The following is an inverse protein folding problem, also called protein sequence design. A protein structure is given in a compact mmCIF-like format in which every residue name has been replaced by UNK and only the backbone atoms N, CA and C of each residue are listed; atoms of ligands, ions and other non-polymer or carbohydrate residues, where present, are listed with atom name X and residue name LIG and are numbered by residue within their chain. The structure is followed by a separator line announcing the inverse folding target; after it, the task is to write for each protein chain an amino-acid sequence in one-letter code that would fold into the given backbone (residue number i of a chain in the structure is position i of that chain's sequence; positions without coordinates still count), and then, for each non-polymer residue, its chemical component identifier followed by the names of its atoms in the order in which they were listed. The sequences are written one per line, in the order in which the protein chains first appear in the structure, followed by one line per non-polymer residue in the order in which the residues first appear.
data_IF_513522115999
#
_entry.id   IF_513522115999
#
_cell.length_a   1.000
_cell.length_b   1.000
_cell.length_c   1.000
_cell.angle_alpha   90.00
_cell.angle_beta   90.00
_cell.angle_gamma   90.00
#
_symmetry.space_group_name_H-M   'P 1'
#
loop_
_entity.id
_entity.type
_entity.pdbx_description
1 polymer ?
#
# COMPACT_ATOMS: atom_id res chain seq x y z
N UNK A 1 -4.24 5.70 -39.57
CA UNK A 1 -3.21 5.78 -40.14
C UNK A 1 -2.29 6.12 -39.59
N UNK A 2 -0.81 4.76 -39.15
CA UNK A 2 0.43 5.51 -37.69
C UNK A 2 0.75 6.91 -38.14
N UNK A 3 0.93 7.90 -36.93
CA UNK A 3 1.66 8.75 -36.65
C UNK A 3 2.85 8.82 -36.57
N UNK A 4 3.85 8.98 -37.48
CA UNK A 4 5.16 8.29 -37.35
C UNK A 4 5.83 8.96 -36.09
N UNK A 5 6.69 8.15 -35.24
CA UNK A 5 7.61 8.70 -34.21
C UNK A 5 8.00 9.14 -35.24
N UNK A 6 7.77 10.71 -34.60
CA UNK A 6 8.87 11.89 -34.99
C UNK A 6 9.53 11.76 -33.72
N UNK A 7 11.16 11.24 -34.13
CA UNK A 7 12.33 11.76 -33.16
C UNK A 7 12.84 12.86 -32.35
N UNK A 8 11.65 13.60 -31.06
CA UNK A 8 11.89 14.65 -30.69
C UNK A 8 13.41 14.81 -29.62
N UNK A 9 14.13 13.63 -29.98
CA UNK A 9 15.74 13.12 -28.69
C UNK A 9 16.75 14.39 -29.46
N UNK A 10 16.42 14.50 -31.04
CA UNK A 10 17.76 15.03 -31.31
C UNK A 10 17.44 17.14 -30.66
N UNK A 11 15.77 17.24 -30.13
CA UNK A 11 15.56 18.93 -30.07
C UNK A 11 15.54 18.61 -28.68
N UNK A 12 15.96 17.79 -27.75
CA UNK A 12 15.64 17.88 -26.64
C UNK A 12 17.39 17.40 -25.99
N UNK A 13 17.62 18.71 -25.20
CA UNK A 13 18.79 18.05 -24.85
C UNK A 13 18.98 17.63 -23.68
N UNK A 14 18.70 16.67 -22.80
CA UNK A 14 18.93 16.17 -21.52
C UNK A 14 20.57 15.87 -20.83
N UNK A 15 20.36 16.33 -19.69
CA UNK A 15 21.07 16.54 -18.56
C UNK A 15 22.10 15.39 -18.19
N UNK A 16 21.77 14.08 -18.68
CA UNK A 16 21.70 12.95 -18.18
C UNK A 16 21.54 11.79 -19.21
N UNK A 17 22.36 11.03 -19.83
CA UNK A 17 22.19 9.77 -20.82
C UNK A 17 20.74 8.83 -20.52
N UNK A 18 20.92 8.80 -18.82
CA UNK A 18 19.38 7.64 -18.43
C UNK A 18 18.53 8.00 -19.02
N UNK A 19 18.00 8.91 -19.22
CA UNK A 19 16.87 9.41 -19.61
C UNK A 19 16.01 9.53 -20.93
N UNK A 20 15.26 9.15 -20.44
CA UNK A 20 14.44 9.33 -22.47
C UNK A 20 13.51 10.35 -22.39
N UNK A 21 12.78 10.36 -23.68
CA UNK A 21 11.82 11.34 -24.27
C UNK A 21 11.05 10.80 -24.82
N UNK A 22 9.80 10.54 -24.81
CA UNK A 22 8.81 10.29 -25.36
C UNK A 22 7.92 11.09 -25.40
N UNK A 23 7.09 11.28 -26.76
CA UNK A 23 5.90 12.68 -26.80
C UNK A 23 4.81 11.82 -26.88
N UNK A 24 3.81 12.30 -26.30
CA UNK A 24 2.33 12.23 -26.24
C UNK A 24 1.25 12.91 -26.40
N UNK A 25 0.46 12.86 -27.44
CA UNK A 25 -0.43 13.87 -28.26
C UNK A 25 0.42 15.00 -28.50
N UNK A 26 0.18 15.76 -27.18
CA UNK A 26 0.71 17.07 -26.89
C UNK A 26 1.47 17.50 -25.84
N UNK A 27 2.44 16.36 -25.29
CA UNK A 27 3.18 16.34 -23.94
C UNK A 27 4.15 15.82 -24.25
N UNK A 28 5.55 16.40 -24.22
CA UNK A 28 6.91 14.95 -23.68
C UNK A 28 6.86 15.04 -22.57
N UNK A 29 7.03 13.84 -22.25
CA UNK A 29 7.29 13.11 -21.31
C UNK A 29 8.80 12.87 -20.81
N UNK A 30 9.77 12.79 -19.98
CA UNK A 30 10.78 12.91 -19.53
C UNK A 30 10.59 11.18 -18.58
N UNK A 31 11.32 10.46 -18.60
CA UNK A 31 11.90 8.96 -17.91
C UNK A 31 12.61 8.95 -17.63
N UNK A 32 13.40 8.27 -16.57
CA UNK A 32 14.42 8.09 -16.01
C UNK A 32 14.80 9.49 -15.05
N UNK A 33 13.90 10.33 -14.78
CA UNK A 33 14.36 11.33 -13.61
C UNK A 33 14.26 11.02 -11.91
N UNK A 34 15.11 11.37 -11.26
CA UNK A 34 14.93 10.93 -9.87
C UNK A 34 13.91 11.90 -8.99
N UNK A 35 13.43 11.61 -8.15
CA UNK A 35 12.23 12.39 -6.86
C UNK A 35 12.87 13.06 -6.53
N UNK A 36 12.74 14.44 -6.01
CA UNK A 36 13.26 15.49 -4.99
C UNK A 36 14.76 16.26 -5.56
N UNK A 37 14.45 16.05 -7.17
CA UNK A 37 15.50 16.24 -8.26
C UNK A 37 14.97 18.15 -8.88
N UNK A 38 16.45 18.56 -8.96
CA UNK A 38 15.91 19.70 -10.17
C UNK A 38 16.61 19.28 -11.30
N UNK A 39 15.85 19.69 -12.46
CA UNK A 39 16.10 19.46 -13.54
C UNK A 39 16.75 20.64 -14.67
N UNK A 40 17.22 20.79 -15.37
CA UNK A 40 17.37 21.90 -16.61
C UNK A 40 16.64 21.25 -17.95
N UNK A 41 16.13 21.37 -18.49
CA UNK A 41 15.64 21.03 -19.73
C UNK A 41 15.96 21.61 -20.69
N UNK A 42 17.01 21.19 -22.49
CA UNK A 42 16.98 22.81 -23.22
C UNK A 42 16.47 21.94 -24.56
N UNK A 43 15.50 22.92 -24.90
CA UNK A 43 14.73 22.81 -26.42
C UNK A 43 15.32 23.17 -27.16
N UNK A 44 16.07 22.93 -28.31
CA UNK A 44 16.32 23.44 -29.56
C UNK A 44 15.80 24.06 -30.27
N UNK A 45 16.33 25.19 -31.05
CA UNK A 45 15.53 25.69 -32.24
C UNK A 45 14.87 24.38 -32.97
N UNK A 46 14.08 24.83 -33.95
CA UNK A 46 13.44 23.91 -34.65
C UNK A 46 12.56 23.07 -34.05
N UNK A 47 12.71 23.05 -32.85
CA UNK A 47 11.24 21.95 -32.44
C UNK A 47 10.13 21.91 -33.20
N UNK A 48 9.75 20.60 -33.50
CA UNK A 48 8.48 21.01 -34.64
C UNK A 48 6.78 21.16 -33.50
N UNK A 49 5.82 21.77 -33.64
CA UNK A 49 4.55 22.17 -32.99
C UNK A 49 3.66 21.39 -34.01
N UNK A 50 2.91 21.24 -33.78
CA UNK A 50 1.49 20.44 -34.31
C UNK A 50 1.11 21.49 -35.57
N UNK A 51 1.14 22.73 -35.39
CA UNK A 51 0.89 23.78 -36.06
C UNK A 51 1.46 23.83 -37.38
N UNK A 52 2.78 23.29 -37.15
CA UNK A 52 3.92 23.31 -38.44
C UNK A 52 4.87 24.26 -38.21
N UNK A 53 5.06 25.10 -37.30
CA UNK A 53 6.03 25.83 -36.77
C UNK A 53 6.74 25.56 -36.17
N UNK A 54 8.06 26.00 -36.38
CA UNK A 54 9.33 25.49 -35.47
C UNK A 54 9.71 26.51 -34.05
N UNK A 55 10.47 25.59 -33.35
CA UNK A 55 10.79 26.80 -32.07
C UNK A 55 11.99 27.63 -32.47
N UNK A 56 11.63 29.37 -32.30
CA UNK A 56 12.82 30.25 -33.27
C UNK A 56 14.15 29.97 -32.54
N UNK A 57 13.93 30.07 -31.18
CA UNK A 57 15.05 30.16 -30.41
C UNK A 57 15.21 28.75 -28.96
N UNK A 58 16.48 28.44 -29.07
CA UNK A 58 16.80 27.88 -28.21
C UNK A 58 16.35 28.07 -26.65
N UNK A 59 15.45 27.00 -25.82
CA UNK A 59 14.80 27.27 -24.53
C UNK A 59 14.97 26.55 -23.45
N UNK A 60 15.62 27.50 -22.17
CA UNK A 60 15.75 26.33 -21.28
C UNK A 60 14.67 26.79 -20.67
N UNK A 61 13.84 24.75 -19.72
CA UNK A 61 13.29 25.08 -18.84
C UNK A 61 13.70 24.24 -17.44
N UNK A 62 13.53 25.20 -16.11
CA UNK A 62 14.05 24.17 -15.32
C UNK A 62 12.84 23.92 -14.44
N UNK A 63 12.84 22.56 -14.08
CA UNK A 63 11.95 22.09 -13.22
C UNK A 63 12.06 21.23 -11.94
N UNK A 64 11.83 20.97 -11.02
CA UNK A 64 11.31 20.18 -9.97
C UNK A 64 10.78 18.80 -9.62
N UNK A 65 11.28 17.70 -9.44
CA UNK A 65 10.44 16.60 -9.38
C UNK A 65 10.35 16.12 -7.71
N UNK A 66 8.80 16.70 -7.98
CA UNK A 66 8.54 16.56 -6.31
C UNK A 66 8.72 14.81 -5.51
N UNK A 67 9.10 15.24 -4.49
CA UNK A 67 9.09 14.16 -3.57
C UNK A 67 8.08 13.21 -3.93
N UNK A 68 7.82 11.44 -3.64
CA UNK A 68 6.67 10.82 -3.98
C UNK A 68 5.75 11.31 -2.46
N UNK A 69 4.62 11.63 -2.74
CA UNK A 69 3.24 11.58 -1.95
C UNK A 69 3.67 10.16 -0.49
N UNK A 70 4.08 10.94 0.63
CA UNK A 70 3.75 9.65 1.56
C UNK A 70 2.41 8.97 1.61
N UNK A 71 2.90 7.77 1.77
CA UNK A 71 1.69 6.69 1.57
C UNK A 71 1.76 5.47 2.72
N UNK A 72 0.63 5.11 3.05
CA UNK A 72 0.66 3.98 3.62
C UNK A 72 -0.32 2.44 2.98
N UNK A 73 0.43 1.20 3.01
CA UNK A 73 -0.76 0.21 2.40
C UNK A 73 -0.43 -1.34 2.93
N UNK A 74 -1.42 -2.25 3.16
CA UNK A 74 -1.13 -3.43 3.18
C UNK A 74 -0.92 -4.07 2.30
N UNK A 75 0.42 -5.30 1.56
CA UNK A 75 0.07 -6.06 0.98
C UNK A 75 -0.94 -6.96 0.51
N UNK A 76 -1.20 -7.24 1.85
CA UNK A 76 -1.74 -8.53 2.14
C UNK A 76 -3.82 -8.37 2.17
N UNK A 77 -4.25 -9.41 1.90
CA UNK A 77 -5.78 -9.09 2.07
C UNK A 77 -6.45 -9.75 3.38
N UNK A 78 -6.12 -10.78 4.04
CA UNK A 78 -5.91 -11.15 5.20
C UNK A 78 -5.31 -12.43 5.56
N UNK A 79 -4.74 -12.07 6.93
CA UNK A 79 -4.09 -13.17 7.52
C UNK A 79 -4.93 -14.01 8.91
N UNK A 80 -4.26 -15.01 8.94
CA UNK A 80 -4.68 -16.00 10.39
C UNK A 80 -2.91 -15.68 11.26
N UNK A 81 -3.72 -15.70 12.26
CA UNK A 81 -2.62 -15.18 13.47
C UNK A 81 -3.21 -15.98 14.54
N UNK A 82 -2.46 -16.41 15.52
CA UNK A 82 -1.96 -17.37 16.49
C UNK A 82 -2.52 -16.51 17.88
N UNK A 83 -2.91 -16.59 18.30
CA UNK A 83 -3.06 -16.00 20.02
C UNK A 83 -1.26 -15.68 20.71
N UNK A 84 -0.73 -16.63 21.02
CA UNK A 84 0.10 -16.74 21.44
C UNK A 84 1.67 -16.65 19.94
N UNK A 85 2.61 -16.41 20.71
CA UNK A 85 3.78 -16.19 19.54
C UNK A 85 3.87 -14.69 19.63
N UNK A 86 5.04 -14.75 18.40
CA UNK A 86 5.53 -13.47 18.09
C UNK A 86 4.66 -12.81 16.66
N UNK A 87 3.93 -12.54 17.25
CA UNK A 87 2.56 -12.20 16.07
C UNK A 87 2.78 -10.39 14.88
N UNK A 88 2.99 -10.99 13.57
CA UNK A 88 3.64 -8.94 12.67
C UNK A 88 3.01 -9.37 11.95
N UNK A 89 2.52 -7.88 11.07
CA UNK A 89 1.77 -7.53 10.00
C UNK A 89 2.94 -7.31 9.06
N UNK A 90 3.00 -7.26 8.16
CA UNK A 90 3.94 -6.32 7.10
C UNK A 90 2.78 -5.08 6.41
N UNK A 91 3.81 -4.35 6.55
CA UNK A 91 3.32 -3.19 5.70
C UNK A 91 3.92 -2.52 4.69
N UNK A 92 3.61 -1.86 3.97
CA UNK A 92 4.77 -1.19 2.99
C UNK A 92 4.41 0.51 2.90
N UNK A 93 5.46 1.38 3.42
CA UNK A 93 5.39 2.77 3.05
C UNK A 93 6.21 3.43 2.20
N UNK A 94 5.72 4.92 2.22
CA UNK A 94 6.82 5.37 0.90
C UNK A 94 6.20 6.76 2.70
N UNK A 95 7.94 7.44 2.16
CA UNK A 95 8.41 8.63 3.36
C UNK A 95 7.43 8.81 4.29
N UNK A 96 7.77 8.22 5.00
CA UNK A 96 7.12 7.88 6.53
C UNK A 96 7.64 6.75 7.66
N UNK A 97 8.04 7.26 8.74
CA UNK A 97 9.35 6.73 9.59
C UNK A 97 8.33 6.93 10.65
N UNK A 98 6.70 6.85 10.64
CA UNK A 98 5.65 6.54 12.18
C UNK A 98 4.71 6.33 11.33
N UNK A 99 3.75 5.32 12.48
CA UNK A 99 2.59 5.64 12.10
C UNK A 99 1.42 5.48 12.76
N UNK A 100 0.00 6.28 13.11
CA UNK A 100 -0.49 5.79 14.17
C UNK A 100 -1.37 4.81 13.63
N UNK A 101 -1.37 3.56 14.68
CA UNK A 101 -2.68 2.84 14.76
C UNK A 101 -3.46 2.56 15.29
N UNK A 102 -4.55 1.68 15.07
CA UNK A 102 -5.45 1.39 15.89
C UNK A 102 -6.21 0.29 15.51
N UNK A 103 -6.14 -0.92 16.35
CA UNK A 103 -6.94 -2.32 16.30
C UNK A 103 -8.10 -2.43 17.12
N UNK A 104 -8.74 -2.67 16.08
CA UNK A 104 -10.65 -3.14 16.15
C UNK A 104 -11.13 -4.60 16.18
N UNK A 105 -11.83 -4.73 16.76
CA UNK A 105 -12.64 -5.98 17.25
C UNK A 105 -13.76 -6.04 16.63
N UNK A 106 -14.21 -6.75 15.47
CA UNK A 106 -15.38 -6.75 15.42
C UNK A 106 -16.40 -8.11 15.99
N UNK A 107 -17.39 -7.44 16.39
CA UNK A 107 -17.99 -8.08 17.49
C UNK A 107 -18.92 -8.80 17.10
N UNK A 108 -19.24 -10.04 17.85
CA UNK A 108 -19.61 -11.27 17.01
C UNK A 108 -20.91 -11.32 15.91
N UNK A 109 -21.89 -10.42 16.86
CA UNK A 109 -23.19 -10.34 16.51
C UNK A 109 -22.88 -9.08 15.14
N UNK A 110 -21.83 -8.70 15.08
CA UNK A 110 -21.76 -7.47 13.45
C UNK A 110 -20.66 -8.81 12.77
N UNK A 111 -20.09 -9.57 12.86
CA UNK A 111 -19.57 -10.61 11.85
C UNK A 111 -20.36 -11.09 10.60
N UNK A 112 -21.75 -11.20 10.68
CA UNK A 112 -22.52 -11.52 9.27
C UNK A 112 -22.89 -10.42 8.58
N UNK A 113 -23.14 -9.45 9.52
CA UNK A 113 -23.42 -7.87 8.85
C UNK A 113 -22.04 -7.54 8.12
N UNK A 114 -21.13 -7.91 8.65
CA UNK A 114 -19.41 -7.31 7.71
C UNK A 114 -19.63 -8.29 6.53
N UNK A 115 -19.84 -10.02 6.24
CA UNK A 115 -19.79 -10.10 5.42
C UNK A 115 -21.19 -10.26 4.66
N UNK A 116 -22.20 -9.60 4.84
CA UNK A 116 -23.50 -9.39 4.31
C UNK A 116 -23.07 -7.98 3.37
N UNK A 117 -22.55 -7.01 4.13
CA UNK A 117 -22.01 -5.73 3.40
C UNK A 117 -20.74 -6.23 2.75
N UNK A 118 -20.59 -6.81 2.27
CA UNK A 118 -18.82 -6.97 1.87
C UNK A 118 -17.84 -6.54 2.03
N UNK A 119 -17.57 -5.98 3.81
CA UNK A 119 -16.41 -5.61 3.81
C UNK A 119 -15.17 -6.19 4.21
N UNK A 120 -15.45 -7.22 4.34
CA UNK A 120 -14.13 -8.74 4.96
C UNK A 120 -13.09 -8.35 3.83
N UNK A 121 -11.86 -8.76 4.18
CA UNK A 121 -10.91 -8.55 3.62
C UNK A 121 -10.80 -7.49 2.65
N UNK A 122 -11.11 -6.17 2.38
CA UNK A 122 -11.58 -5.39 0.94
C UNK A 122 -10.83 -4.05 1.79
N UNK A 123 -10.12 -2.93 0.68
CA UNK A 123 -10.19 -2.05 1.14
C UNK A 123 -11.48 -1.17 1.60
N UNK A 124 -11.32 -0.86 2.15
CA UNK A 124 -12.42 0.43 3.05
C UNK A 124 -12.47 2.10 2.08
N UNK A 125 -13.62 1.88 1.77
CA UNK A 125 -13.73 3.08 1.02
C UNK A 125 -13.76 3.93 2.82
N UNK A 126 -13.48 5.15 2.48
CA UNK A 126 -13.48 6.38 3.83
C UNK A 126 -14.80 6.11 4.75
N UNK A 127 -15.98 6.11 4.06
CA UNK A 127 -17.56 5.96 4.76
C UNK A 127 -17.10 4.91 5.36
N UNK A 128 -17.16 4.06 4.65
CA UNK A 128 -16.84 2.41 4.80
C UNK A 128 -16.07 2.03 6.20
N UNK A 129 -15.08 3.01 6.15
CA UNK A 129 -14.10 2.77 7.62
C UNK A 129 -14.43 3.73 9.02
N UNK A 130 -15.57 4.62 8.44
CA UNK A 130 -16.06 5.48 9.58
C UNK A 130 -17.23 4.71 9.83
N UNK A 131 -18.30 3.90 9.16
CA UNK A 131 -18.89 3.00 9.77
C UNK A 131 -18.54 1.83 10.73
N UNK A 132 -16.90 1.60 9.95
CA UNK A 132 -16.44 0.38 11.00
C UNK A 132 -16.23 0.35 12.21
N UNK A 133 -15.61 1.98 12.26
CA UNK A 133 -15.28 2.62 13.34
C UNK A 133 -15.75 3.00 14.80
N UNK A 134 -17.50 3.18 14.13
CA UNK A 134 -18.56 3.74 14.67
C UNK A 134 -19.60 2.48 15.38
N UNK A 135 -19.37 2.13 14.32
CA UNK A 135 -20.97 1.02 14.39
C UNK A 135 -20.74 -0.68 14.53
N UNK A 136 -19.65 -1.21 13.92
CA UNK A 136 -19.38 -2.39 13.82
C UNK A 136 -18.08 -2.92 14.70
N UNK A 137 -17.19 -1.85 15.10
CA UNK A 137 -15.74 -2.77 15.28
C UNK A 137 -15.77 -1.78 16.67
N UNK A 138 -15.14 -2.59 17.76
CA UNK A 138 -14.89 -1.81 19.30
C UNK A 138 -13.24 -1.67 18.96
N UNK A 139 -13.28 -0.59 19.62
CA UNK A 139 -11.56 -0.31 19.33
C UNK A 139 -10.92 -0.97 20.76
N UNK A 140 -10.32 -1.70 20.60
CA UNK A 140 -9.55 -2.65 21.50
C UNK A 140 -7.71 -2.09 21.89
N UNK A 141 -7.51 -1.77 21.11
CA UNK A 141 -5.52 -1.09 21.24
C UNK A 141 -5.77 -0.10 20.19
N UNK A 142 -4.52 0.80 20.59
CA UNK A 142 -4.22 1.93 19.76
C UNK A 142 -2.57 2.15 20.36
N UNK A 143 -1.92 2.45 19.12
CA UNK A 143 -0.16 2.90 19.57
C UNK A 143 -0.06 3.32 18.19
N UNK A 144 1.60 3.34 18.02
CA UNK A 144 2.56 3.83 17.02
C UNK A 144 2.95 2.68 16.78
N UNK A 145 3.73 2.84 15.41
CA UNK A 145 4.16 1.52 14.46
C UNK A 145 5.35 2.58 13.67
N UNK A 146 6.63 1.72 14.04
CA UNK A 146 7.70 2.63 13.47
C UNK A 146 7.87 1.82 11.97
N UNK A 147 8.57 2.49 11.39
CA UNK A 147 8.70 1.76 10.06
C UNK A 147 9.89 1.98 9.79
N UNK A 148 10.47 1.36 8.44
CA UNK A 148 11.75 1.57 8.16
C UNK A 148 11.42 2.64 6.67
N UNK A 149 12.24 3.73 6.78
CA UNK A 149 11.87 4.46 5.68
C UNK A 149 12.99 5.25 4.86
N UNK A 150 12.96 4.68 3.46
CA UNK A 150 14.20 5.64 2.56
C UNK A 150 13.39 6.84 1.69
N UNK A 151 14.36 8.02 1.77
CA UNK A 151 13.22 8.79 1.02
C UNK A 151 13.28 8.44 -0.32
N UNK A 152 11.81 8.63 -1.01
CA UNK A 152 11.20 8.23 -2.36
C UNK A 152 11.17 6.97 -2.78
N UNK A 153 11.46 5.89 -1.89
CA UNK A 153 11.34 4.89 -1.95
C UNK A 153 10.17 4.08 -1.21
N UNK A 154 9.86 2.92 -1.97
CA UNK A 154 8.87 2.16 -1.39
C UNK A 154 9.52 0.94 -0.34
N UNK A 155 9.29 1.46 1.03
CA UNK A 155 10.03 0.24 2.52
C UNK A 155 8.77 -0.57 2.69
N UNK A 156 9.58 -1.79 3.21
CA UNK A 156 8.70 -2.81 3.50
C UNK A 156 9.13 -3.07 4.99
N UNK A 157 7.99 -3.10 6.30
CA UNK A 157 8.65 -3.61 7.56
C UNK A 157 7.36 -4.38 8.19
N UNK A 158 7.79 -5.11 9.06
CA UNK A 158 6.90 -6.16 10.03
C UNK A 158 6.99 -5.43 11.14
N UNK A 159 5.32 -4.99 11.21
CA UNK A 159 4.79 -3.90 12.23
C UNK A 159 4.88 -5.38 13.34
N UNK A 160 5.64 -5.43 14.64
CA UNK A 160 4.98 -6.36 15.75
C UNK A 160 3.71 -6.02 16.37
N UNK A 161 2.91 -6.77 16.51
CA UNK A 161 1.48 -6.47 16.48
C UNK A 161 1.24 -7.33 17.89
N UNK A 162 2.18 -8.00 18.85
CA UNK A 162 2.12 -9.01 19.30
C UNK A 162 1.47 -8.44 21.06
N UNK A 163 1.97 -7.46 21.33
CA UNK A 163 1.07 -6.39 22.30
C UNK A 163 -0.51 -5.85 22.28
N UNK A 164 -0.73 -5.62 20.82
CA UNK A 164 -2.04 -5.82 20.22
C UNK A 164 -3.02 -6.46 20.58
N UNK A 165 -2.35 -7.40 20.39
CA UNK A 165 -3.33 -8.76 20.34
C UNK A 165 -3.05 -9.49 21.71
N UNK A 166 -2.01 -9.20 22.99
CA UNK A 166 -2.19 -9.65 23.92
C UNK A 166 -3.89 -9.73 24.91
N UNK A 167 -3.77 -11.17 25.51
CA UNK A 167 -5.33 -10.91 26.07
C UNK A 167 -6.30 -11.35 25.32
N UNK A 168 -6.47 -10.48 24.14
CA UNK A 168 -7.48 -10.59 23.27
C UNK A 168 -8.00 -12.00 22.76
N UNK A 169 -9.44 -12.13 22.70
CA UNK A 169 -10.56 -13.44 23.15
C UNK A 169 -9.89 -13.58 20.76
N UNK A 170 -10.39 -15.00 20.80
CA UNK A 170 -10.12 -15.41 19.37
C UNK A 170 -11.36 -14.68 18.52
N UNK A 171 -11.23 -14.39 17.56
CA UNK A 171 -12.16 -13.15 16.73
C UNK A 171 -11.62 -12.87 15.46
N UNK A 172 -13.00 -11.52 14.46
CA UNK A 172 -12.14 -10.99 13.50
C UNK A 172 -11.34 -9.51 14.05
N UNK A 173 -10.67 -9.26 13.42
CA UNK A 173 -10.00 -7.94 13.90
C UNK A 173 -9.59 -7.37 12.79
N UNK A 174 -9.32 -5.76 12.60
CA UNK A 174 -9.19 -4.91 11.81
C UNK A 174 -7.86 -3.84 11.93
N UNK A 175 -6.79 -4.35 11.61
CA UNK A 175 -5.52 -3.11 12.36
C UNK A 175 -5.90 -1.78 10.97
N UNK A 176 -6.42 -0.88 11.62
CA UNK A 176 -5.96 0.67 10.67
C UNK A 176 -4.51 0.89 11.21
N UNK A 177 -3.89 1.67 9.83
CA UNK A 177 -2.89 1.81 9.95
C UNK A 177 -3.22 3.74 9.00
N UNK A 178 -2.80 5.02 9.54
CA UNK A 178 -2.12 6.46 9.08
C UNK A 178 -1.11 6.85 9.32
N UNK A 179 -0.73 7.64 8.55
CA UNK A 179 0.38 8.71 8.80
C UNK A 179 0.32 9.62 9.57
N UNK A 180 1.31 9.64 10.74
CA UNK A 180 1.37 10.64 11.80
C UNK A 180 1.52 11.57 11.47
N UNK A 181 1.15 12.33 10.65
CA UNK A 181 1.62 13.83 9.62
C UNK A 181 0.18 14.25 9.93
N UNK A 182 -0.20 16.00 10.48
CA UNK A 182 -1.12 16.77 10.41
C UNK A 182 -1.59 17.22 8.88
N UNK A 183 -0.10 17.49 8.16
CA UNK A 183 -0.53 17.65 6.53
C UNK A 183 -1.20 16.51 5.97
N UNK A 184 -1.64 15.44 6.54
CA UNK A 184 -2.49 14.46 6.07
C UNK A 184 -3.61 13.93 6.21
N UNK A 185 -4.26 14.79 7.36
CA UNK A 185 -4.93 14.50 7.81
C UNK A 185 -6.63 13.97 7.51
N UNK A 186 -6.44 14.09 6.12
CA UNK A 186 -7.73 13.14 5.23
C UNK A 186 -6.76 12.49 4.41
N UNK A 187 -5.39 11.64 4.59
CA UNK A 187 -4.89 10.99 4.18
C UNK A 187 -5.76 9.34 3.52
N UNK A 188 -5.25 8.73 3.37
CA UNK A 188 -5.86 7.07 2.98
C UNK A 188 -5.16 6.61 4.85
N UNK A 189 -6.14 5.82 5.59
CA UNK A 189 -6.11 5.18 6.21
C UNK A 189 -5.74 3.30 5.20
N UNK A 190 -5.09 2.76 5.66
CA UNK A 190 -4.93 1.46 5.33
C UNK A 190 -5.89 0.58 6.54
N UNK A 191 -5.88 -0.53 5.63
CA UNK A 191 -6.51 -1.43 6.45
C UNK A 191 -6.16 -2.72 6.65
N UNK A 192 -5.83 -3.61 7.55
CA UNK A 192 -5.21 -5.20 7.58
C UNK A 192 -6.59 -5.83 8.10
N UNK A 193 -7.29 -6.77 7.52
CA UNK A 193 -8.36 -7.72 8.31
C UNK A 193 -7.26 -8.60 8.87
N UNK A 194 -7.31 -9.82 9.88
CA UNK A 194 -6.63 -11.06 10.34
C UNK A 194 -8.05 -11.47 11.28
N UNK A 195 -8.02 -12.88 11.12
CA UNK A 195 -8.87 -13.29 12.58
C UNK A 195 -7.37 -13.75 13.43
N UNK A 196 -7.57 -13.53 14.69
CA UNK A 196 -7.32 -14.54 15.98
C UNK A 196 -7.80 -15.68 16.34
N UNK A 197 -7.13 -16.78 15.95
CA UNK A 197 -7.34 -17.82 16.52
C UNK A 197 -6.02 -18.83 16.35
N UNK A 198 -6.63 -19.75 17.27
CA UNK A 198 -5.53 -21.15 17.65
C UNK A 198 -6.21 -22.30 16.90
N UNK A 199 -7.07 -21.84 15.88
CA UNK A 199 -7.68 -23.01 15.14
C UNK A 199 -7.29 -22.90 14.01
N UNK A 200 -7.07 -23.83 13.44
CA UNK A 200 -6.36 -24.20 11.75
C UNK A 200 -7.47 -25.17 11.70
N UNK A 201 -8.15 -25.11 10.53
CA UNK A 201 -9.02 -26.16 9.57
C UNK A 201 -8.63 -26.59 8.33
N UNK A 202 -8.88 -28.26 8.37
CA UNK A 202 -8.20 -28.26 6.64
C UNK A 202 -9.45 -28.90 6.48
N UNK A 203 -9.83 -28.75 5.13
CA UNK A 203 -10.68 -29.88 4.30
C UNK A 203 -9.98 -30.49 3.44
N UNK A 204 -10.11 -31.65 3.08
CA UNK A 204 -10.25 -32.95 2.27
C UNK A 204 -11.22 -32.93 1.07
N UNK A 205 -11.54 -33.22 0.35
CA UNK A 205 -12.92 -33.74 -0.89
C UNK A 205 -12.30 -35.04 -1.25
N UNK A 206 -12.96 -36.23 -1.32
CA UNK A 206 -12.53 -37.47 -1.10
C UNK A 206 -13.83 -37.94 -2.62
N UNK A 207 -13.71 -39.24 -2.85
CA UNK A 207 -15.15 -39.96 -3.06
C UNK A 207 -16.03 -40.35 -2.48
N UNK A 208 -14.84 -40.46 -1.58
CA UNK A 208 -16.08 -40.52 -0.29
C UNK A 208 -17.13 -39.85 0.74
N UNK A 209 -16.94 -38.17 -0.02
CA UNK A 209 -17.25 -37.18 0.48
C UNK A 209 -16.12 -35.82 1.38
N UNK A 210 -17.06 -35.51 2.02
CA UNK A 210 -15.57 -34.05 2.48
C UNK A 210 -15.30 -34.55 4.13
N UNK A 211 -13.94 -34.77 4.18
CA UNK A 211 -13.52 -34.83 5.33
C UNK A 211 -12.83 -33.48 5.91
N UNK A 212 -12.79 -32.76 7.13
CA UNK A 212 -12.46 -31.42 8.06
C UNK A 212 -11.74 -32.39 8.64
N UNK A 213 -10.28 -31.68 8.95
CA UNK A 213 -9.60 -31.67 10.02
C UNK A 213 -9.18 -30.54 10.94
N UNK A 214 -9.49 -30.18 12.43
CA UNK A 214 -9.49 -29.03 13.04
C UNK A 214 -7.89 -29.26 13.90
N UNK A 215 -6.91 -28.78 13.98
CA UNK A 215 -6.35 -28.79 14.33
C UNK A 215 -5.81 -27.61 15.36
N UNK A 216 -5.22 -27.86 16.42
CA UNK A 216 -4.44 -26.07 17.26
C UNK A 216 -3.62 -25.80 16.15
N UNK A 217 -2.80 -24.57 16.06
CA UNK A 217 -1.86 -24.41 15.08
C UNK A 217 -0.69 -24.38 16.42
N UNK A 218 -0.88 -24.09 17.56
CA UNK A 218 0.28 -24.36 18.17
C UNK A 218 1.01 -25.56 18.37
N UNK A 219 0.15 -26.48 18.33
CA UNK A 219 0.46 -27.70 18.64
C UNK A 219 1.12 -28.74 17.10
N UNK A 220 1.31 -27.61 16.08
CA UNK A 220 2.17 -27.94 14.87
C UNK A 220 3.53 -27.60 15.07
N UNK A 221 3.51 -26.17 15.61
CA UNK A 221 4.80 -25.96 15.85
C UNK A 221 6.10 -27.00 16.71
N UNK A 222 5.52 -27.62 17.23
CA UNK A 222 6.28 -29.07 18.43
C UNK A 222 6.56 -30.09 17.44
N UNK A 223 6.22 -30.59 15.91
CA UNK A 223 6.26 -31.35 15.63
C UNK A 223 7.33 -31.44 14.39
N UNK A 224 8.67 -30.56 14.58
CA UNK A 224 9.63 -30.35 13.81
C UNK A 224 10.98 -30.48 14.47
N UNK A 225 11.17 -31.39 14.91
CA UNK A 225 12.54 -31.58 14.94
C UNK A 225 12.59 -33.46 15.44
N UNK A 226 12.70 -34.33 14.85
CA UNK A 226 13.28 -35.92 14.93
C UNK A 226 14.33 -36.09 13.89
#
# INVERSE_FOLDING_TARGET
MSKSEQDFTRFVALPDPRFAVEAEERKLCVSGVEFGARYTLTFRAGLPAESGEGLIKETKIEFYVRDRTPKVSFPGRGYILPSSGEASIPVQTVNSEELDLTLRRVSDRNILRVFQDDLFAKPLYRFQAERLAGDIGEEVWSGTGLTESVLNQDSKTRLPISEAIAGQPAGVYVLSASLKSETYRYGTVAQQWFVLTDIGLSSVAGRDGLQALCKNVEAVSACGTA
#
